data_IF_376762090703
#
_entry.id   IF_376762090703
#
_cell.length_a   1.000
_cell.length_b   1.000
_cell.length_c   1.000
_cell.angle_alpha   90.00
_cell.angle_beta   90.00
_cell.angle_gamma   90.00
#
_symmetry.space_group_name_H-M   'P 1'
#
loop_
_entity.id
_entity.type
_entity.pdbx_description
1 polymer ?
#
# COMPACT_ATOMS: atom_id res chain seq x y z
N UNK A 1 -8.90 -6.15 24.33
CA UNK A 1 -7.98 -6.55 23.25
C UNK A 1 -6.93 -5.51 22.92
N UNK A 2 -5.34 -5.74 22.37
CA UNK A 2 -4.92 -5.31 21.31
C UNK A 2 -4.96 -5.39 20.09
N UNK A 3 -5.00 -4.37 19.33
CA UNK A 3 -5.11 -5.10 17.49
C UNK A 3 -4.16 -4.30 16.60
N UNK A 4 -3.14 -4.85 15.79
CA UNK A 4 -2.53 -3.81 14.85
C UNK A 4 -3.14 -3.10 13.91
N UNK A 5 -2.77 -2.06 13.61
CA UNK A 5 -3.54 -1.05 12.41
C UNK A 5 -3.70 -1.72 11.04
N UNK A 6 -2.92 -2.33 10.85
CA UNK A 6 -3.03 -3.52 9.89
C UNK A 6 -4.36 -4.05 9.59
N UNK A 7 -4.32 -5.08 10.99
CA UNK A 7 -5.59 -5.82 11.63
C UNK A 7 -7.14 -4.83 11.39
N UNK A 8 -6.92 -3.62 11.99
CA UNK A 8 -8.01 -2.64 11.94
C UNK A 8 -8.65 -2.48 10.47
N UNK A 9 -7.41 -1.82 9.88
CA UNK A 9 -7.75 -1.77 8.28
C UNK A 9 -8.27 -3.00 7.75
N UNK A 10 -7.47 -3.72 8.00
CA UNK A 10 -8.50 -5.11 7.15
C UNK A 10 -9.91 -5.43 7.44
N UNK A 11 -10.29 -5.55 8.69
CA UNK A 11 -11.84 -5.07 9.25
C UNK A 11 -12.51 -4.44 9.23
N UNK A 12 -12.14 -3.32 8.84
CA UNK A 12 -13.16 -1.97 8.14
C UNK A 12 -13.29 -2.34 6.62
N UNK A 13 -11.73 -2.28 5.52
CA UNK A 13 -12.42 -2.57 4.55
C UNK A 13 -13.29 -4.25 3.82
N UNK A 14 -12.81 -5.30 4.80
CA UNK A 14 -13.41 -6.88 4.33
C UNK A 14 -14.57 -7.19 5.72
N UNK A 15 -14.03 -6.59 7.00
CA UNK A 15 -14.68 -7.26 7.92
C UNK A 15 -14.09 -8.87 8.43
N UNK A 16 -14.80 -9.47 8.91
CA UNK A 16 -14.74 -11.36 9.19
C UNK A 16 -14.71 -11.90 8.26
N UNK A 17 -14.68 -11.29 6.89
CA UNK A 17 -14.43 -12.18 5.76
C UNK A 17 -13.04 -13.28 4.89
N UNK A 18 -13.11 -13.83 4.31
CA UNK A 18 -11.97 -14.24 4.06
C UNK A 18 -10.86 -13.94 3.03
N UNK A 19 -10.14 -13.31 2.41
CA UNK A 19 -9.43 -12.10 1.86
C UNK A 19 -8.22 -11.57 2.37
N UNK A 20 -7.82 -11.00 1.39
CA UNK A 20 -6.55 -9.81 1.46
C UNK A 20 -6.57 -8.15 1.25
N UNK A 21 -6.14 -7.44 2.34
CA UNK A 21 -6.32 -5.88 2.17
C UNK A 21 -4.84 -5.56 1.81
N UNK A 22 -4.56 -4.22 1.30
CA UNK A 22 -4.00 -4.02 0.55
C UNK A 22 -3.50 -2.40 1.29
N UNK A 23 -3.09 -2.19 2.38
CA UNK A 23 -2.71 -1.01 3.28
C UNK A 23 -1.57 -0.47 2.32
N UNK A 24 -1.99 0.69 1.00
CA UNK A 24 -1.34 1.50 0.17
C UNK A 24 -1.26 3.35 0.42
N UNK A 25 -0.24 3.61 1.14
CA UNK A 25 -0.20 5.28 1.63
C UNK A 25 1.38 5.26 1.47
N UNK A 26 1.88 6.01 2.48
CA UNK A 26 3.35 6.45 2.31
C UNK A 26 4.50 5.12 2.66
N UNK A 27 4.21 4.17 3.67
CA UNK A 27 4.34 2.74 3.05
C UNK A 27 3.18 1.82 2.51
N UNK A 28 3.46 0.51 2.42
CA UNK A 28 2.82 -0.81 1.84
C UNK A 28 2.54 -1.69 2.67
N UNK A 29 1.84 -2.50 2.77
CA UNK A 29 1.33 -3.50 4.24
C UNK A 29 0.47 -4.29 3.38
N UNK A 30 0.57 -5.84 2.93
CA UNK A 30 -0.35 -6.79 2.63
C UNK A 30 -1.02 -7.42 3.67
N UNK A 31 -2.54 -8.01 4.10
CA UNK A 31 -2.39 -8.45 5.66
C UNK A 31 -3.87 -9.59 4.76
N UNK A 32 -3.65 -10.74 4.93
CA UNK A 32 -4.66 -11.45 4.91
C UNK A 32 -5.04 -12.68 5.55
N UNK A 33 -6.14 -13.16 5.71
CA UNK A 33 -6.92 -14.26 6.61
C UNK A 33 -7.65 -14.98 5.77
N UNK A 34 -8.03 -16.53 6.28
CA UNK A 34 -9.43 -17.35 5.83
C UNK A 34 -9.69 -17.56 7.27
N UNK A 35 -9.53 -16.53 7.67
CA UNK A 35 -10.43 -16.87 9.51
C UNK A 35 -9.36 -17.84 10.34
N UNK A 36 -9.13 -18.03 10.20
CA UNK A 36 -8.10 -19.72 10.49
C UNK A 36 -7.05 -19.00 11.65
N UNK A 37 -6.08 -18.18 10.55
CA UNK A 37 -4.73 -17.86 10.47
C UNK A 37 -4.27 -16.34 9.80
N UNK A 38 -3.82 -15.16 10.28
CA UNK A 38 -3.23 -13.96 9.41
C UNK A 38 -1.79 -14.69 8.70
N UNK A 39 -1.88 -13.90 7.90
CA UNK A 39 -0.84 -13.53 6.63
C UNK A 39 -0.14 -12.01 6.69
N UNK A 40 0.55 -11.94 6.50
CA UNK A 40 1.23 -10.58 6.57
C UNK A 40 2.62 -10.58 5.72
N UNK A 41 2.61 -9.05 4.50
CA UNK A 41 3.41 -9.32 3.58
C UNK A 41 3.42 -8.12 3.22
N UNK A 42 4.99 -7.56 3.48
CA UNK A 42 5.80 -6.16 3.49
C UNK A 42 5.16 -5.40 4.75
N UNK A 43 5.63 -3.98 4.26
CA UNK A 43 5.33 -3.32 5.41
C UNK A 43 6.79 -3.51 6.51
N UNK A 44 7.93 -3.43 5.36
CA UNK A 44 10.00 -3.41 6.41
C UNK A 44 9.90 -1.95 6.06
N UNK A 45 9.07 -0.79 5.40
CA UNK A 45 9.67 0.26 5.33
C UNK A 45 10.05 0.74 4.24
N UNK A 46 10.17 2.07 3.86
CA UNK A 46 10.76 2.25 2.39
C UNK A 46 12.09 2.12 2.19
N UNK A 47 13.11 1.66 3.06
CA UNK A 47 14.18 1.33 2.47
C UNK A 47 14.20 -0.14 2.37
N UNK A 48 13.76 -1.40 2.73
CA UNK A 48 13.92 -2.48 3.09
C UNK A 48 12.19 -3.60 2.14
N UNK A 49 11.24 -2.44 1.98
CA UNK A 49 10.20 -2.80 1.49
C UNK A 49 9.15 -1.66 1.11
N UNK A 50 7.82 -1.59 1.59
CA UNK A 50 7.05 -0.96 1.07
C UNK A 50 6.71 -0.80 -0.50
N UNK A 51 7.46 -1.87 -1.06
CA UNK A 51 7.48 -1.87 -2.81
C UNK A 51 5.75 -1.46 -3.53
N UNK A 52 5.60 -0.44 -4.22
CA UNK A 52 4.86 0.20 -4.85
C UNK A 52 3.93 1.20 -3.57
N UNK A 53 4.52 1.39 -2.43
CA UNK A 53 4.10 2.40 -2.15
C UNK A 53 4.39 4.06 -2.47
N UNK A 54 3.36 4.96 -1.98
CA UNK A 54 4.03 6.27 -1.89
C UNK A 54 5.63 6.97 -2.06
N UNK A 55 6.28 6.45 -1.00
CA UNK A 55 7.11 6.61 -0.28
C UNK A 55 8.39 6.18 -2.08
N UNK A 56 7.92 4.74 -1.98
CA UNK A 56 8.45 3.91 -3.13
C UNK A 56 8.34 4.73 -4.88
N UNK A 57 7.14 4.77 -5.29
CA UNK A 57 6.58 5.52 -6.81
C UNK A 57 7.73 6.86 -6.68
N UNK A 58 7.76 8.00 -5.49
CA UNK A 58 7.99 9.01 -5.68
C UNK A 58 9.74 9.17 -5.59
N UNK A 59 10.07 8.48 -5.02
CA UNK A 59 11.71 7.40 -5.04
C UNK A 59 11.99 7.22 -6.49
N UNK A 60 11.22 6.31 -6.91
CA UNK A 60 11.49 6.25 -8.24
C UNK A 60 11.19 6.87 -9.40
N UNK A 61 10.22 8.11 -9.01
CA UNK A 61 10.48 9.55 -9.83
C UNK A 61 11.60 10.34 -9.74
N UNK A 62 12.03 10.48 -8.40
CA UNK A 62 12.95 11.31 -8.28
C UNK A 62 14.28 10.81 -8.52
N UNK A 63 14.92 9.33 -8.89
CA UNK A 63 15.66 8.62 -9.66
C UNK A 63 15.61 9.14 -11.16
N UNK A 64 14.41 9.11 -11.76
CA UNK A 64 13.93 9.17 -13.06
C UNK A 64 14.29 10.39 -13.33
N UNK A 65 14.44 11.34 -12.62
CA UNK A 65 14.56 12.84 -12.77
C UNK A 65 16.14 13.21 -13.05
N UNK A 66 16.59 12.44 -11.67
CA UNK A 66 18.07 12.40 -11.61
C UNK A 66 19.40 11.67 -12.54
N UNK A 67 18.82 10.98 -13.41
CA UNK A 67 18.86 10.12 -14.26
C UNK A 67 18.76 11.37 -15.56
N UNK A 68 17.51 12.44 -15.90
CA UNK A 68 17.39 12.76 -16.51
C UNK A 68 18.82 14.48 -16.57
N UNK A 69 19.05 14.45 -15.30
CA UNK A 69 19.65 15.76 -14.99
C UNK A 69 21.36 15.07 -15.18
N UNK A 70 21.25 13.89 -14.91
CA UNK A 70 23.14 13.50 -15.75
C UNK A 70 23.44 12.99 -17.22
N UNK A 71 21.99 13.02 -17.76
CA UNK A 71 21.69 12.72 -18.86
C UNK A 71 22.03 11.31 -19.68
N UNK A 72 21.46 10.57 -18.44
CA UNK A 72 21.54 8.55 -18.02
C UNK A 72 20.22 8.66 -19.36
N UNK A 73 19.88 7.39 -19.59
CA UNK A 73 18.77 6.39 -20.03
C UNK A 73 18.09 6.29 -19.07
N UNK A 74 16.75 5.65 -19.53
CA UNK A 74 16.02 6.15 -18.73
C UNK A 74 15.55 7.12 -17.71
N UNK A 75 16.30 8.68 -18.15
CA UNK A 75 15.75 9.37 -17.63
C UNK A 75 14.16 10.30 -17.95
N UNK A 76 13.79 10.79 -16.82
CA UNK A 76 12.27 11.40 -17.55
C UNK A 76 12.99 12.86 -17.21
N UNK A 77 12.81 14.36 -18.53
CA UNK A 77 12.90 15.74 -18.12
C UNK A 77 11.24 16.36 -17.67
N UNK A 78 10.24 15.69 -18.07
CA UNK A 78 9.34 15.98 -17.20
C UNK A 78 9.02 15.64 -16.11
N UNK A 79 9.70 14.59 -15.06
CA UNK A 79 10.11 14.19 -13.71
C UNK A 79 10.68 15.13 -13.21
N UNK A 80 11.91 15.16 -14.22
CA UNK A 80 12.91 16.78 -13.50
C UNK A 80 12.37 17.75 -13.34
N UNK A 81 11.80 18.20 -14.36
CA UNK A 81 10.81 19.65 -14.34
C UNK A 81 10.23 20.12 -13.01
N UNK A 82 9.42 18.73 -12.83
CA UNK A 82 8.55 18.80 -11.26
C UNK A 82 9.45 18.66 -10.17
N UNK A 83 10.71 18.25 -9.94
CA UNK A 83 11.13 18.19 -9.08
C UNK A 83 11.75 18.96 -8.67
N UNK A 84 12.51 19.68 -9.50
CA UNK A 84 12.95 21.16 -9.62
C UNK A 84 12.10 22.25 -9.21
N UNK A 85 11.03 21.88 -9.20
CA UNK A 85 9.80 22.64 -8.86
C UNK A 85 9.93 22.72 -7.62
N UNK A 86 9.02 21.29 -6.93
CA UNK A 86 8.96 21.18 -5.74
C UNK A 86 10.38 20.86 -4.59
N UNK A 87 10.79 20.83 -5.22
CA UNK A 87 12.39 20.94 -4.55
C UNK A 87 13.44 21.54 -4.54
N UNK A 88 13.28 22.23 -5.45
CA UNK A 88 14.47 23.33 -5.96
C UNK A 88 15.66 21.96 -6.84
N UNK A 89 16.68 22.94 -7.33
CA UNK A 89 17.78 22.71 -8.47
C UNK A 89 17.88 20.92 -8.36
N UNK A 90 18.30 20.21 -9.02
CA UNK A 90 18.03 18.50 -8.98
C UNK A 90 19.78 18.95 -8.25
N UNK A 91 20.92 19.44 -8.55
CA UNK A 91 22.17 18.91 -7.99
C UNK A 91 22.10 19.17 -6.34
N UNK A 92 20.96 20.12 -5.74
CA UNK A 92 20.85 20.09 -4.40
C UNK A 92 20.18 18.74 -4.05
N UNK A 93 18.85 18.11 -4.15
CA UNK A 93 18.31 17.23 -4.38
C UNK A 93 18.82 16.11 -3.29
N UNK A 94 19.90 15.52 -2.83
CA UNK A 94 20.34 14.66 -2.08
C UNK A 94 20.56 15.41 -0.41
N UNK A 95 21.19 16.16 -0.78
CA UNK A 95 21.33 17.02 0.65
C UNK A 95 19.89 17.66 0.92
N UNK A 96 18.75 17.74 0.40
CA UNK A 96 17.58 18.35 1.12
C UNK A 96 16.37 16.69 1.16
N UNK A 97 16.89 15.87 0.83
CA UNK A 97 15.77 14.93 1.38
C UNK A 97 16.95 13.82 1.99
N UNK A 98 18.18 13.47 2.22
CA UNK A 98 18.52 12.43 2.98
C UNK A 98 18.95 12.61 4.12
N UNK A 99 19.02 14.09 4.88
CA UNK A 99 18.83 14.50 6.17
C UNK A 99 17.51 14.16 7.10
N UNK A 100 16.93 14.13 6.19
CA UNK A 100 15.79 14.68 6.93
C UNK A 100 14.86 13.52 7.42
N UNK A 101 14.11 13.52 8.81
CA UNK A 101 13.81 12.41 9.81
C UNK A 101 12.23 11.65 8.63
N UNK A 102 11.83 12.59 8.26
CA UNK A 102 10.18 12.53 7.67
C UNK A 102 10.61 11.79 6.14
N UNK A 103 11.91 11.47 5.65
CA UNK A 103 12.12 10.71 4.54
C UNK A 103 10.89 9.99 3.39
N UNK A 104 10.07 9.12 4.31
CA UNK A 104 9.19 8.72 3.78
C UNK A 104 8.58 9.47 2.87
N UNK A 105 7.88 10.18 3.91
CA UNK A 105 6.57 11.09 3.34
C UNK A 105 7.26 12.46 2.50
N UNK A 106 7.82 12.66 2.97
CA UNK A 106 8.89 13.30 1.61
C UNK A 106 9.30 12.93 0.15
N UNK A 107 9.29 11.57 0.18
CA UNK A 107 9.52 10.67 -1.02
C UNK A 107 7.82 10.76 -1.58
N UNK A 108 6.97 10.14 -0.93
CA UNK A 108 5.71 9.96 -1.62
C UNK A 108 4.97 11.02 -1.26
N UNK A 109 5.40 12.15 -1.15
CA UNK A 109 4.99 13.89 -1.73
C UNK A 109 4.87 14.02 -2.35
N UNK A 110 6.22 13.33 -3.64
CA UNK A 110 6.20 13.22 -5.13
C UNK A 110 5.57 12.34 -5.85
N UNK A 111 4.92 11.41 -5.65
CA UNK A 111 4.16 10.49 -6.00
C UNK A 111 2.95 11.09 -6.77
N UNK A 112 2.21 12.13 -6.46
CA UNK A 112 1.01 12.57 -7.07
C UNK A 112 1.93 13.38 -8.59
N UNK A 113 3.52 13.89 -8.71
CA UNK A 113 3.77 14.30 -9.51
C UNK A 113 3.88 13.60 -10.59
N UNK A 114 4.59 12.20 -10.54
CA UNK A 114 4.83 10.77 -10.59
C UNK A 114 3.06 10.65 -11.40
N UNK A 115 2.03 10.85 -11.27
CA UNK A 115 0.81 10.52 -11.88
C UNK A 115 0.57 11.69 -12.74
N UNK A 116 0.77 12.82 -12.61
CA UNK A 116 0.47 13.99 -13.44
C UNK A 116 1.15 13.75 -14.26
N UNK A 117 2.50 13.16 -14.82
CA UNK A 117 2.92 12.89 -15.50
C UNK A 117 3.14 11.79 -16.54
N UNK A 118 2.25 10.56 -15.86
CA UNK A 118 2.13 9.70 -16.68
C UNK A 118 1.25 9.42 -18.00
N UNK A 119 0.34 10.37 -18.36
CA UNK A 119 0.01 9.73 -19.47
C UNK A 119 1.03 10.89 -20.78
N UNK A 120 1.96 11.57 -19.82
CA UNK A 120 2.87 11.91 -21.82
C UNK A 120 4.02 11.52 -21.47
N UNK A 121 4.56 11.16 -20.27
CA UNK A 121 5.59 10.70 -19.93
C UNK A 121 5.76 8.68 -19.82
N UNK A 122 6.14 8.18 -20.94
CA UNK A 122 6.69 6.47 -20.65
C UNK A 122 7.03 5.90 -19.32
N UNK A 123 8.02 7.06 -18.95
CA UNK A 123 9.37 6.35 -17.66
C UNK A 123 8.14 6.49 -16.35
N UNK A 124 7.00 7.95 -15.97
CA UNK A 124 6.20 8.32 -15.57
C UNK A 124 5.04 6.56 -15.25
N UNK A 125 4.34 6.90 -16.27
CA UNK A 125 3.55 5.48 -16.73
C UNK A 125 4.20 3.92 -16.59
N UNK A 126 5.40 3.62 -16.42
CA UNK A 126 6.19 2.35 -16.25
C UNK A 126 6.37 2.27 -14.73
N UNK A 127 6.61 3.49 -14.06
CA UNK A 127 6.85 3.44 -12.46
C UNK A 127 5.48 3.23 -12.06
N UNK A 128 4.52 3.68 -12.00
CA UNK A 128 3.20 3.21 -12.00
C UNK A 128 2.81 1.79 -12.08
N UNK A 129 2.94 1.32 -13.64
CA UNK A 129 3.42 -0.11 -13.44
C UNK A 129 3.82 -0.93 -13.09
N UNK A 130 5.22 -0.46 -12.20
CA UNK A 130 5.82 -1.23 -11.69
C UNK A 130 5.30 -1.37 -9.88
N UNK A 131 4.93 -0.12 -9.98
CA UNK A 131 4.30 0.08 -8.20
C UNK A 131 2.84 -0.77 -7.92
N UNK A 132 1.72 -1.04 -9.29
CA UNK A 132 0.84 -1.58 -9.40
C UNK A 132 1.45 -3.70 -9.25
N UNK A 133 2.10 -3.58 -10.02
CA UNK A 133 3.18 -4.98 -9.98
C UNK A 133 3.37 -5.61 -8.45
N UNK A 134 4.16 -4.63 -7.53
CA UNK A 134 4.50 -4.72 -6.26
C UNK A 134 3.29 -4.73 -5.37
N UNK A 135 2.55 -4.03 -5.16
CA UNK A 135 0.95 -4.02 -4.87
C UNK A 135 0.54 -5.66 -4.89
N UNK A 136 0.19 -5.90 -6.14
CA UNK A 136 -0.78 -7.14 -6.44
C UNK A 136 0.69 -8.71 -5.87
N UNK A 137 1.69 -8.57 -6.09
CA UNK A 137 2.80 -9.27 -5.66
C UNK A 137 2.00 -9.31 -4.36
N UNK A 138 2.60 -8.59 -3.49
CA UNK A 138 2.11 -8.28 -1.98
C UNK A 138 0.58 -9.18 -1.63
N UNK A 139 -0.34 -8.59 -2.50
CA UNK A 139 -1.79 -9.45 -2.20
C UNK A 139 -1.51 -10.15 -2.27
N UNK A 140 -0.86 -11.07 -3.63
CA UNK A 140 -1.08 -12.25 -3.59
C UNK A 140 -0.21 -13.14 -2.95
N UNK A 141 0.43 -12.81 -2.09
CA UNK A 141 1.61 -13.83 -1.01
C UNK A 141 0.38 -13.73 0.33
N UNK A 142 -0.39 -13.00 0.37
CA UNK A 142 -1.17 -13.29 2.04
C UNK A 142 -2.82 -13.29 1.88
N UNK A 143 -3.38 -13.72 0.44
CA UNK A 143 -4.35 -13.95 -0.06
C UNK A 143 -4.49 -15.70 0.12
N UNK A 144 -5.63 -16.14 0.77
CA UNK A 144 -5.81 -17.60 0.69
C UNK A 144 -5.97 -18.43 -0.42
N UNK A 145 -5.71 -19.52 -0.85
CA UNK A 145 -5.74 -20.11 -2.22
C UNK A 145 -6.91 -20.73 -2.70
N UNK A 146 -7.76 -20.88 -1.41
CA UNK A 146 -8.98 -21.39 -1.60
C UNK A 146 -10.21 -20.53 -1.13
N UNK A 147 -11.58 -21.40 -2.16
CA UNK A 147 -12.54 -20.10 -2.04
C UNK A 147 -12.54 -19.36 -2.92
N UNK A 148 -13.62 -18.19 -2.46
CA UNK A 148 -13.96 -17.14 -3.06
C UNK A 148 -12.99 -15.79 -2.48
N UNK A 149 -12.16 -15.18 -2.19
CA UNK A 149 -10.99 -14.54 -1.51
C UNK A 149 -11.34 -12.98 -2.11
N UNK A 150 -11.71 -12.15 -0.77
CA UNK A 150 -11.77 -10.61 -1.72
C UNK A 150 -10.77 -9.91 -0.85
N UNK A 151 -10.29 -9.04 -2.28
CA UNK A 151 -8.97 -8.53 -2.17
C UNK A 151 -9.91 -6.76 -2.43
N UNK A 152 -9.31 -5.86 -0.91
CA UNK A 152 -9.91 -4.36 -1.13
C UNK A 152 -8.17 -3.81 -1.01
N UNK A 153 -7.86 -2.91 -1.52
CA UNK A 153 -7.07 -1.82 -1.44
C UNK A 153 -7.67 -0.40 -0.57
N UNK A 154 -6.76 -0.16 0.16
CA UNK A 154 -7.06 0.84 1.25
C UNK A 154 -5.85 1.71 0.91
N UNK A 155 -5.93 3.08 2.00
CA UNK A 155 -4.71 4.01 1.55
C UNK A 155 -4.96 5.20 0.52
N UNK A 156 -3.86 6.43 1.23
CA UNK A 156 -4.21 7.54 0.10
C UNK A 156 -3.87 6.87 -1.61
N UNK A 157 -3.11 6.18 -1.80
CA UNK A 157 -2.85 5.47 -3.28
C UNK A 157 -4.21 5.92 -4.02
N UNK A 158 -5.15 5.11 -3.19
CA UNK A 158 -6.47 5.15 -4.07
C UNK A 158 -6.98 6.58 -4.82
N UNK A 159 -6.70 7.42 -4.28
CA UNK A 159 -6.90 8.86 -5.11
C UNK A 159 -5.88 9.11 -6.21
N UNK A 160 -5.11 8.13 -6.72
CA UNK A 160 -4.09 8.15 -7.59
C UNK A 160 -4.84 7.99 -9.10
N UNK A 161 -5.96 7.52 -8.61
CA UNK A 161 -6.69 7.39 -10.23
C UNK A 161 -6.35 6.27 -10.97
N UNK A 162 -6.56 6.27 -12.55
CA UNK A 162 -6.87 5.56 -13.42
C UNK A 162 -5.04 5.12 -13.55
N UNK A 163 -4.49 5.92 -13.75
CA UNK A 163 -2.72 5.94 -13.98
C UNK A 163 -2.45 5.06 -12.96
N UNK A 164 -2.65 4.55 -11.47
CA UNK A 164 -2.06 3.28 -10.98
C UNK A 164 -3.39 2.23 -10.63
N UNK A 165 -4.56 2.15 -10.41
CA UNK A 165 -5.70 1.95 -10.18
C UNK A 165 -5.95 1.24 -11.52
N UNK A 166 -5.75 1.16 -12.53
CA UNK A 166 -5.67 0.35 -13.91
C UNK A 166 -5.27 -0.78 -13.91
N UNK A 167 -3.86 -0.24 -13.94
CA UNK A 167 -2.78 -1.53 -14.14
C UNK A 167 -2.89 -2.26 -12.63
N UNK A 168 -3.27 -1.54 -11.56
CA UNK A 168 -3.48 -2.60 -10.49
C UNK A 168 -4.89 -4.08 -10.49
N UNK A 169 -5.80 -3.21 -11.34
CA UNK A 169 -6.61 -4.07 -11.68
C UNK A 169 -6.17 -5.05 -12.12
N UNK A 170 -5.66 -4.91 -13.38
CA UNK A 170 -4.90 -5.98 -14.13
C UNK A 170 -4.11 -6.91 -13.58
N UNK A 171 -2.71 -6.34 -12.86
CA UNK A 171 -2.36 -7.36 -12.36
C UNK A 171 -2.76 -8.08 -10.85
N UNK A 172 -3.52 -7.90 -10.43
CA UNK A 172 -4.43 -8.70 -9.62
C UNK A 172 -5.57 -9.89 -10.32
N UNK A 173 -6.32 -9.54 -11.30
CA UNK A 173 -6.74 -10.44 -11.93
C UNK A 173 -6.18 -11.42 -12.21
N UNK A 174 -5.12 -11.02 -12.83
CA UNK A 174 -4.03 -11.68 -13.52
C UNK A 174 -3.51 -13.06 -12.56
N UNK A 175 -2.80 -12.47 -11.15
CA UNK A 175 -2.16 -12.85 -10.22
C UNK A 175 -3.40 -14.13 -8.85
N UNK A 176 -4.58 -13.40 -9.07
CA UNK A 176 -5.95 -14.00 -8.00
C UNK A 176 -6.70 -13.44 -8.79
N UNK A 177 -6.84 -14.77 -9.89
CA UNK A 177 -8.01 -15.13 -10.64
C UNK A 177 -9.35 -15.93 -10.46
N UNK A 178 -8.93 -16.31 -9.32
CA UNK A 178 -10.20 -16.21 -7.78
C UNK A 178 -10.79 -15.92 -6.84
N UNK A 179 -9.82 -14.57 -6.40
CA UNK A 179 -10.32 -12.98 -5.97
C UNK A 179 -11.42 -11.88 -6.51
N UNK A 180 -12.61 -12.12 -5.91
CA UNK A 180 -13.38 -10.92 -6.17
C UNK A 180 -12.92 -9.49 -5.63
N UNK A 181 -12.16 -8.35 -6.49
CA UNK A 181 -12.01 -7.52 -5.92
C UNK A 181 -13.42 -6.38 -5.37
N UNK A 182 -13.06 -5.45 -4.38
CA UNK A 182 -14.01 -5.11 -3.96
C UNK A 182 -13.24 -3.58 -3.38
N UNK A 183 -14.34 -2.69 -3.36
CA UNK A 183 -14.25 -1.14 -2.75
C UNK A 183 -14.34 -1.96 -1.17
N UNK A 184 -13.22 -1.31 -0.50
CA UNK A 184 -13.00 -1.03 0.74
C UNK A 184 -14.43 -0.69 1.62
N UNK A 185 -15.15 -1.57 2.48
CA UNK A 185 -16.24 -1.27 2.99
C UNK A 185 -16.95 0.28 3.93
N UNK A 186 -15.34 -0.17 4.19
CA UNK A 186 -14.94 1.39 5.40
C UNK A 186 -13.64 1.22 5.61
N UNK A 187 -13.52 2.30 6.63
CA UNK A 187 -11.85 2.53 7.36
C UNK A 187 -11.49 1.80 8.65
N UNK A 188 -9.68 2.23 8.99
CA UNK A 188 -9.30 1.38 10.22
C UNK A 188 -10.09 1.43 11.41
N UNK A 189 -10.57 2.86 11.39
CA UNK A 189 -11.90 3.40 12.56
C UNK A 189 -13.15 2.64 12.91
N UNK A 190 -13.58 2.07 11.50
CA UNK A 190 -15.04 1.22 11.68
C UNK A 190 -14.53 -0.20 12.02
N UNK A 191 -13.35 -0.26 11.14
CA UNK A 191 -12.67 -1.93 11.66
C UNK A 191 -12.55 -1.93 13.28
N UNK A 192 -12.01 -0.89 13.87
CA UNK A 192 -11.46 -0.86 15.31
C UNK A 192 -13.06 -0.71 16.22
N UNK A 193 -14.14 -0.41 15.71
CA UNK A 193 -15.18 -0.24 16.47
C UNK A 193 -15.91 -1.87 16.33
N UNK A 194 -15.81 -2.31 14.66
CA UNK A 194 -16.50 -3.54 14.79
C UNK A 194 -15.96 -4.55 15.38
N UNK A 195 -14.49 -4.68 15.86
CA UNK A 195 -13.43 -5.97 16.39
C UNK A 195 -14.09 -5.38 18.62
N UNK A 196 -14.63 -4.40 19.07
CA UNK A 196 -14.89 -4.34 20.24
C UNK A 196 -16.20 -4.35 20.04
N UNK A 197 -17.33 -3.98 18.82
CA UNK A 197 -18.54 -4.69 19.60
C UNK A 197 -18.55 -6.34 18.96
N UNK A 198 -18.09 -6.92 18.47
CA UNK A 198 -18.27 -8.13 18.27
C UNK A 198 -17.10 -8.86 19.65
N UNK A 199 -16.05 -8.25 19.52
CA UNK A 199 -15.88 -8.67 21.55
C UNK A 199 -17.20 -8.70 22.29
N UNK A 200 -17.52 -7.57 22.43
CA UNK A 200 -18.41 -7.26 23.59
C UNK A 200 -20.02 -8.32 23.29
N UNK A 201 -20.12 -8.91 22.31
CA UNK A 201 -20.90 -9.57 22.07
C UNK A 201 -20.66 -11.39 22.13
N UNK A 202 -19.52 -11.31 21.99
CA UNK A 202 -18.88 -12.55 22.11
C UNK A 202 -18.71 -13.34 20.80
N UNK A 203 -18.83 -12.57 19.88
CA UNK A 203 -18.90 -12.97 18.27
C UNK A 203 -17.76 -12.76 17.19
N UNK A 204 -16.50 -12.48 17.97
CA UNK A 204 -15.42 -12.33 17.20
C UNK A 204 -15.11 -13.87 16.71
N UNK A 205 -15.02 -13.33 14.93
CA UNK A 205 -15.22 -14.08 14.49
C UNK A 205 -13.03 -14.58 13.35
N UNK A 206 -12.69 -13.55 14.02
CA UNK A 206 -11.60 -13.28 13.90
C UNK A 206 -10.32 -14.52 14.92
N UNK A 207 -9.46 -14.95 13.85
CA UNK A 207 -8.04 -15.67 14.80
C UNK A 207 -7.21 -14.78 15.73
N UNK A 208 -7.13 -15.15 16.50
CA UNK A 208 -6.36 -14.37 17.96
C UNK A 208 -4.66 -14.43 17.60
N UNK A 209 -3.90 -13.96 17.53
CA UNK A 209 -2.40 -13.78 17.37
C UNK A 209 -1.83 -12.83 18.14
N UNK A 210 -0.52 -13.35 18.39
CA UNK A 210 0.12 -12.61 19.38
C UNK A 210 0.53 -10.96 19.23
N UNK A 211 0.62 -10.59 17.72
CA UNK A 211 0.87 -10.08 17.12
C UNK A 211 0.04 -8.87 16.18
N UNK A 212 -0.85 -9.76 16.03
CA UNK A 212 -1.96 -8.81 15.01
C UNK A 212 -3.16 -8.83 15.59
N UNK A 213 -3.93 -9.95 17.14
CA UNK A 213 -5.12 -9.69 17.59
C UNK A 213 -4.99 -10.38 18.69
N UNK A 214 -4.52 -9.69 19.67
CA UNK A 214 -4.66 -9.97 20.82
C UNK A 214 -5.62 -10.04 22.13
N UNK A 215 -6.39 -11.12 22.35
CA UNK A 215 -7.48 -10.80 22.79
C UNK A 215 -7.58 -11.40 24.27
N UNK A 216 -7.42 -10.83 24.97
CA UNK A 216 -7.30 -11.16 27.15
C UNK A 216 -8.50 -12.00 26.89
N UNK A 217 -8.77 -13.46 27.10
CA UNK A 217 -9.91 -13.89 28.16
C UNK A 217 -9.80 -13.33 29.71
N UNK A 218 -11.09 -12.41 29.58
CA UNK A 218 -11.50 -12.41 31.18
C UNK A 218 -12.06 -14.25 31.74
N UNK A 219 -10.67 -14.39 33.10
CA UNK A 219 -10.94 -16.06 33.49
C UNK A 219 -13.17 -15.85 34.01
N UNK A 220 -13.74 -16.82 33.09
CA UNK A 220 -14.60 -16.98 34.01
C UNK A 220 -14.80 -17.65 35.27
N UNK A 221 -14.70 -16.41 36.06
CA UNK A 221 -14.90 -16.27 37.91
C UNK A 221 -16.46 -16.72 37.95
#
# INVERSE_FOLDING_TARGET
ALAADAVTAYVGALGPRTGAVVAAGTGLIAVGTDLSRWRRADGWGHLLGDCGSGAWIGRAGLEAALRAHDGREGGSPPLLARAEECFGPAAGLPGRVYPRPDRPAVLASFAPEVTACAADDPVAAGILRAAARHMADSAAAVCPAAGEPRVAVTGGLTRMGDPLLVPLEEELAERLPQARWISAAGDPLDGSVRIATDLAAGSLALPSDERMLWVTSVPSG
#
